data_IF_680034743794
#
_entry.id   IF_680034743794
#
_cell.length_a   1.000
_cell.length_b   1.000
_cell.length_c   1.000
_cell.angle_alpha   90.00
_cell.angle_beta   90.00
_cell.angle_gamma   90.00
#
_symmetry.space_group_name_H-M   'P 1'
#
loop_
_entity.id
_entity.type
_entity.pdbx_description
1 polymer ?
#
# COMPACT_ATOMS: atom_id res chain seq x y z
N UNK A 1 -16.49 -12.26 66.97
CA UNK A 1 -15.40 -12.71 65.75
C UNK A 1 -15.74 -14.39 65.57
N UNK A 2 -16.35 -15.26 66.63
CA UNK A 2 -16.13 -16.43 66.29
C UNK A 2 -17.41 -17.28 65.15
N UNK A 3 -18.71 -16.35 65.27
CA UNK A 3 -19.61 -16.28 64.35
C UNK A 3 -19.18 -15.86 62.41
N UNK A 4 -18.32 -15.11 62.97
CA UNK A 4 -17.83 -14.47 61.08
C UNK A 4 -16.97 -15.35 60.58
N UNK A 5 -16.42 -16.19 61.04
CA UNK A 5 -15.32 -17.31 60.65
C UNK A 5 -15.95 -18.49 60.11
N UNK A 6 -17.14 -18.83 60.59
CA UNK A 6 -17.87 -20.01 60.61
C UNK A 6 -18.77 -19.95 59.22
N UNK A 7 -18.79 -18.48 58.91
CA UNK A 7 -20.08 -18.17 57.33
C UNK A 7 -19.24 -18.31 56.94
N UNK A 8 -17.20 -17.96 56.62
CA UNK A 8 -16.56 -17.65 55.46
C UNK A 8 -16.23 -19.00 55.11
N UNK A 9 -16.27 -20.33 56.33
CA UNK A 9 -16.06 -21.47 56.31
C UNK A 9 -17.39 -22.07 55.29
N UNK A 10 -18.00 -21.89 55.48
CA UNK A 10 -19.15 -22.69 54.52
C UNK A 10 -19.71 -22.23 53.25
N UNK A 11 -19.14 -20.58 52.86
CA UNK A 11 -19.04 -20.21 51.22
C UNK A 11 -18.24 -21.35 50.99
N UNK A 12 -16.91 -21.52 51.05
CA UNK A 12 -15.68 -21.93 50.57
C UNK A 12 -16.10 -24.14 50.37
N UNK A 13 -16.83 -24.14 51.08
CA UNK A 13 -17.37 -25.54 50.80
C UNK A 13 -18.60 -26.13 49.07
N UNK A 14 -19.33 -24.81 49.16
CA UNK A 14 -19.86 -24.59 47.81
C UNK A 14 -19.73 -24.99 46.63
N UNK A 15 -17.87 -24.16 46.45
CA UNK A 15 -17.39 -24.72 44.70
C UNK A 15 -16.66 -26.27 44.96
N UNK A 16 -17.54 -26.91 45.00
CA UNK A 16 -17.26 -28.10 44.30
C UNK A 16 -17.56 -28.33 43.07
N UNK A 17 -16.43 -27.80 42.07
CA UNK A 17 -16.01 -29.13 40.97
C UNK A 17 -17.14 -28.89 39.82
N UNK A 18 -17.44 -28.21 38.88
CA UNK A 18 -17.89 -28.53 37.91
C UNK A 18 -16.63 -29.09 37.22
N UNK A 19 -16.84 -30.38 37.02
CA UNK A 19 -16.05 -31.60 36.27
C UNK A 19 -16.43 -31.48 34.74
N UNK A 20 -16.07 -30.60 34.34
CA UNK A 20 -16.34 -30.96 32.58
C UNK A 20 -16.89 -31.98 32.25
N UNK A 21 -17.57 -32.90 31.75
CA UNK A 21 -18.01 -33.87 30.88
C UNK A 21 -17.00 -33.80 29.58
N UNK A 22 -16.29 -34.44 29.95
CA UNK A 22 -15.28 -34.86 28.35
C UNK A 22 -16.28 -35.28 27.39
N UNK A 23 -16.57 -34.74 26.62
CA UNK A 23 -17.78 -35.13 25.85
C UNK A 23 -16.76 -36.00 24.70
N UNK A 24 -17.06 -37.20 24.29
CA UNK A 24 -15.95 -38.00 23.68
C UNK A 24 -16.10 -37.44 21.72
N UNK A 25 -15.18 -36.63 21.94
CA UNK A 25 -15.08 -36.38 20.38
C UNK A 25 -14.93 -37.13 19.13
N UNK A 26 -16.16 -37.30 18.34
CA UNK A 26 -16.02 -38.25 17.35
C UNK A 26 -14.45 -37.61 16.02
N UNK A 27 -13.67 -39.12 15.67
CA UNK A 27 -12.48 -38.70 15.16
C UNK A 27 -13.12 -37.20 13.90
N UNK A 28 -14.01 -37.79 13.00
CA UNK A 28 -14.45 -36.73 12.46
C UNK A 28 -14.54 -35.19 13.06
N UNK A 29 -15.19 -34.65 14.28
CA UNK A 29 -15.05 -33.10 15.21
C UNK A 29 -13.87 -33.27 15.44
N UNK A 30 -12.72 -34.05 15.69
CA UNK A 30 -11.44 -34.39 16.23
C UNK A 30 -10.79 -33.78 14.75
N UNK A 31 -11.07 -34.24 13.67
CA UNK A 31 -10.34 -33.90 12.48
C UNK A 31 -10.86 -31.99 12.02
N UNK A 32 -12.19 -32.13 11.90
CA UNK A 32 -12.52 -30.36 11.80
C UNK A 32 -12.33 -29.43 12.63
N UNK A 33 -11.73 -29.50 14.29
CA UNK A 33 -11.34 -28.97 15.17
C UNK A 33 -9.86 -29.02 14.51
N UNK A 34 -8.99 -29.60 14.45
CA UNK A 34 -7.54 -30.10 14.02
C UNK A 34 -7.56 -29.00 12.45
N UNK A 35 -8.28 -29.19 11.40
CA UNK A 35 -8.36 -28.26 10.52
C UNK A 35 -8.49 -26.69 10.82
N UNK A 36 -9.44 -26.43 11.54
CA UNK A 36 -9.73 -25.25 12.25
C UNK A 36 -8.76 -24.50 13.26
N UNK A 37 -8.14 -24.86 13.44
CA UNK A 37 -7.30 -24.81 14.74
C UNK A 37 -6.30 -24.84 14.56
N UNK A 38 -5.69 -25.71 13.97
CA UNK A 38 -4.24 -26.73 13.53
C UNK A 38 -3.44 -24.79 12.66
N UNK A 39 -2.23 -24.26 13.46
CA UNK A 39 -1.37 -23.12 13.21
C UNK A 39 -0.99 -23.48 11.85
N UNK A 40 -0.14 -24.56 11.77
CA UNK A 40 0.31 -24.63 10.72
C UNK A 40 -0.58 -24.62 9.44
N UNK A 41 -1.93 -25.18 9.22
CA UNK A 41 -2.72 -25.17 8.16
C UNK A 41 -3.31 -23.44 8.37
N UNK A 42 -3.36 -22.69 9.18
CA UNK A 42 -3.41 -21.02 8.86
C UNK A 42 -1.78 -20.32 8.53
N UNK A 43 -1.08 -20.91 8.66
CA UNK A 43 0.23 -20.53 8.51
C UNK A 43 0.16 -21.15 6.85
N UNK A 44 -0.08 -22.02 6.61
CA UNK A 44 -0.01 -22.49 4.77
C UNK A 44 -1.09 -21.41 4.13
N UNK A 45 -2.02 -21.70 4.64
CA UNK A 45 -2.92 -20.50 4.16
C UNK A 45 -2.53 -18.82 3.63
N UNK A 46 -2.10 -18.27 4.78
CA UNK A 46 -1.34 -17.15 4.98
C UNK A 46 -0.20 -16.84 4.03
N UNK A 47 0.78 -18.50 3.67
CA UNK A 47 1.72 -18.33 2.55
C UNK A 47 1.37 -18.57 1.38
N UNK A 48 -0.36 -19.07 1.12
CA UNK A 48 -0.96 -19.31 -0.33
C UNK A 48 -1.57 -17.49 -0.62
N UNK A 49 -1.47 -16.82 0.45
CA UNK A 49 -2.34 -15.23 0.02
C UNK A 49 -1.41 -14.56 -0.29
N UNK A 50 0.16 -14.39 0.31
CA UNK A 50 1.11 -13.59 0.03
C UNK A 50 1.86 -13.93 -1.43
N UNK A 51 1.40 -15.18 -1.63
CA UNK A 51 2.23 -15.49 -2.75
C UNK A 51 1.26 -15.10 -4.17
N UNK A 52 0.13 -15.11 -4.00
CA UNK A 52 -1.16 -14.58 -4.62
C UNK A 52 -0.59 -12.99 -4.41
N UNK A 53 -0.62 -12.28 -3.54
CA UNK A 53 -0.06 -10.56 -3.21
C UNK A 53 0.83 -10.55 -4.42
N UNK A 54 1.96 -10.86 -3.96
CA UNK A 54 3.30 -10.75 -4.57
C UNK A 54 3.21 -10.68 -6.18
N UNK A 55 2.36 -12.23 -6.87
CA UNK A 55 1.78 -11.68 -8.41
C UNK A 55 1.41 -10.34 -8.31
N UNK A 56 0.28 -10.39 -8.20
CA UNK A 56 -0.60 -9.12 -7.96
C UNK A 56 0.34 -7.81 -7.84
N UNK A 57 1.49 -7.79 -6.81
CA UNK A 57 2.09 -6.68 -6.87
C UNK A 57 2.99 -6.70 -8.10
N UNK A 58 3.44 -7.89 -8.69
CA UNK A 58 4.42 -7.72 -9.26
C UNK A 58 3.96 -7.37 -11.27
N UNK A 59 2.35 -8.06 -11.52
CA UNK A 59 1.80 -7.25 -12.37
C UNK A 59 0.97 -6.24 -12.31
N UNK A 60 1.20 -5.60 -11.62
CA UNK A 60 0.60 -3.69 -11.38
C UNK A 60 1.79 -2.90 -11.38
N UNK A 61 3.32 -3.35 -11.06
CA UNK A 61 4.28 -2.27 -12.34
C UNK A 61 4.16 -2.13 -13.19
N UNK A 62 3.33 -3.14 -14.13
CA UNK A 62 2.72 -2.36 -15.97
C UNK A 62 1.46 -2.09 -15.71
N UNK A 63 0.92 -1.94 -14.79
CA UNK A 63 -0.39 -1.05 -14.89
C UNK A 63 -0.26 0.74 -14.75
N UNK A 64 -1.47 1.18 -15.50
CA UNK A 64 -1.03 2.37 -16.21
C UNK A 64 -1.87 3.35 -15.00
N UNK A 65 -0.83 3.97 -14.05
CA UNK A 65 -0.81 5.11 -13.00
C UNK A 65 -1.27 6.51 -13.38
N UNK A 66 -2.85 7.26 -13.42
CA UNK A 66 -2.66 8.65 -13.63
C UNK A 66 -2.55 8.82 -12.22
N UNK A 67 -2.68 10.16 -12.31
CA UNK A 67 -2.31 11.40 -10.91
C UNK A 67 -2.56 12.77 -11.71
N UNK A 68 -3.16 12.98 -10.73
CA UNK A 68 -3.36 14.59 -10.91
C UNK A 68 -3.35 15.34 -9.27
N UNK A 69 -2.48 16.74 -9.54
CA UNK A 69 -2.83 17.20 -8.31
C UNK A 69 -3.05 19.03 -9.05
N UNK A 70 -3.52 19.64 -7.71
CA UNK A 70 -4.00 21.32 -7.78
C UNK A 70 -3.49 21.89 -6.55
N UNK A 71 -2.72 22.59 -6.53
CA UNK A 71 -2.35 23.42 -5.76
C UNK A 71 -2.34 24.83 -5.85
N UNK A 72 -3.10 25.41 -4.82
CA UNK A 72 -3.34 26.79 -4.78
C UNK A 72 -2.21 27.30 -3.43
N UNK A 73 -1.33 28.75 -3.85
CA UNK A 73 -0.71 29.39 -2.95
C UNK A 73 -0.88 30.51 -3.23
N UNK A 74 -1.07 31.78 -1.75
CA UNK A 74 -1.00 32.92 -1.90
C UNK A 74 0.18 33.77 -0.70
N UNK A 75 0.91 34.05 -1.46
CA UNK A 75 2.29 34.50 -0.85
C UNK A 75 1.80 35.88 -0.36
N UNK A 76 2.34 36.54 0.68
CA UNK A 76 1.98 38.06 0.95
C UNK A 76 2.83 39.12 2.00
N UNK A 77 4.05 38.06 1.37
CA UNK A 77 4.89 38.17 2.26
C UNK A 77 5.54 39.38 1.68
N UNK A 78 6.51 40.37 2.49
CA UNK A 78 6.26 41.95 2.37
C UNK A 78 8.19 41.48 1.77
N UNK A 79 8.30 41.80 0.46
CA UNK A 79 10.07 41.11 0.29
C UNK A 79 10.67 42.25 0.72
N UNK A 80 11.83 42.13 1.54
CA UNK A 80 12.96 43.14 2.18
C UNK A 80 13.75 43.55 0.80
N UNK A 81 13.64 43.43 -0.33
CA UNK A 81 14.38 44.06 -1.14
C UNK A 81 13.64 45.17 -1.82
N UNK A 82 14.38 46.51 -2.08
CA UNK A 82 13.59 47.73 -2.56
C UNK A 82 13.50 47.55 -3.87
N UNK A 83 13.73 46.16 -4.87
CA UNK A 83 13.86 46.34 -6.13
C UNK A 83 12.47 45.56 -6.55
N UNK A 84 11.91 44.76 -5.50
CA UNK A 84 10.73 43.88 -5.52
C UNK A 84 9.89 44.56 -4.28
N UNK A 85 9.42 46.33 -5.10
CA UNK A 85 7.93 46.41 -4.43
C UNK A 85 6.80 45.68 -4.77
N UNK A 86 6.26 44.39 -4.06
CA UNK A 86 5.28 43.55 -4.04
C UNK A 86 5.00 42.97 -3.21
N UNK A 87 3.64 42.91 -2.62
CA UNK A 87 3.28 42.41 -1.55
C UNK A 87 2.49 41.02 -1.82
N UNK A 88 2.19 40.06 -2.87
CA UNK A 88 1.23 39.44 -3.24
C UNK A 88 1.66 39.01 -4.33
N UNK A 89 1.81 37.50 -4.06
CA UNK A 89 2.08 36.94 -5.20
C UNK A 89 1.13 35.17 -5.33
N UNK A 90 0.42 35.26 -6.38
CA UNK A 90 -0.27 33.91 -6.49
C UNK A 90 0.03 33.31 -7.01
N UNK A 91 0.07 31.54 -6.70
CA UNK A 91 0.41 30.42 -8.00
C UNK A 91 -0.49 29.49 -7.62
N UNK A 92 -1.24 28.75 -8.89
CA UNK A 92 -2.09 27.88 -8.77
C UNK A 92 -1.35 26.82 -9.39
N UNK A 93 -1.46 26.13 -9.48
CA UNK A 93 -0.70 24.42 -10.03
C UNK A 93 -1.89 23.39 -10.73
N UNK A 94 -2.25 22.94 -11.39
CA UNK A 94 -2.65 21.77 -12.20
C UNK A 94 -1.83 20.89 -13.32
N UNK A 95 -1.42 19.99 -12.56
CA UNK A 95 -0.84 19.02 -12.95
C UNK A 95 -1.70 17.36 -13.07
N UNK A 96 -1.77 16.79 -14.12
CA UNK A 96 -1.75 15.78 -14.87
C UNK A 96 -0.66 14.84 -14.96
N UNK A 97 -0.72 13.90 -15.07
CA UNK A 97 0.07 12.93 -15.28
C UNK A 97 -0.58 11.14 -15.87
N UNK A 98 0.16 10.69 -16.66
CA UNK A 98 -0.28 9.37 -17.20
C UNK A 98 1.41 8.45 -17.21
N UNK A 99 1.63 7.74 -16.27
CA UNK A 99 2.93 6.85 -16.14
C UNK A 99 2.34 4.95 -16.78
N UNK A 100 2.99 4.69 -17.45
CA UNK A 100 2.80 3.29 -17.84
C UNK A 100 4.39 2.82 -17.93
N UNK A 101 4.57 1.96 -17.41
CA UNK A 101 5.30 1.07 -17.78
C UNK A 101 5.30 -0.25 -18.86
N UNK A 102 5.74 -0.59 -20.20
CA UNK A 102 5.87 -1.90 -20.87
C UNK A 102 7.18 -3.13 -20.28
N UNK A 103 6.22 -4.11 -20.92
CA UNK A 103 6.71 -5.58 -20.92
C UNK A 103 7.96 -5.48 -21.08
N UNK A 104 8.57 -4.33 -22.46
CA UNK A 104 9.79 -4.32 -23.12
C UNK A 104 10.36 -3.69 -22.01
N UNK A 105 10.15 -3.38 -20.73
CA UNK A 105 11.04 -2.29 -19.80
C UNK A 105 10.52 -0.97 -20.15
N UNK A 106 10.02 -0.26 -21.15
CA UNK A 106 9.98 0.73 -21.70
C UNK A 106 9.21 1.78 -20.77
N UNK A 107 9.47 2.83 -19.88
CA UNK A 107 8.78 3.62 -19.51
C UNK A 107 8.05 5.02 -20.62
N UNK A 108 6.95 4.72 -20.38
CA UNK A 108 5.78 5.86 -20.75
C UNK A 108 5.33 6.64 -19.96
N UNK A 109 5.71 8.13 -20.50
CA UNK A 109 5.03 9.47 -18.80
C UNK A 109 4.81 10.23 -19.82
N UNK A 110 3.09 11.10 -19.93
CA UNK A 110 2.43 11.75 -20.35
C UNK A 110 2.38 12.80 -19.18
N UNK A 111 2.61 14.02 -19.32
CA UNK A 111 2.59 15.18 -18.28
C UNK A 111 1.87 16.21 -18.84
N UNK A 112 0.76 16.93 -18.46
CA UNK A 112 0.07 18.16 -18.52
C UNK A 112 0.77 18.58 -17.57
N UNK A 113 1.19 20.08 -17.31
CA UNK A 113 1.77 20.78 -16.44
C UNK A 113 1.02 21.99 -16.92
N UNK A 114 0.39 22.66 -15.98
CA UNK A 114 -0.23 23.93 -16.21
C UNK A 114 0.14 24.94 -14.49
N UNK A 115 0.86 26.34 -14.90
CA UNK A 115 0.98 26.95 -13.87
C UNK A 115 0.17 28.25 -14.47
N UNK A 116 -0.42 29.22 -13.67
CA UNK A 116 -0.98 29.73 -13.31
C UNK A 116 0.07 31.05 -12.40
N UNK A 117 0.43 32.08 -12.35
CA UNK A 117 0.86 32.87 -11.70
C UNK A 117 0.40 34.41 -11.93
N UNK A 118 -0.18 35.34 -10.33
CA UNK A 118 -0.21 36.73 -10.57
C UNK A 118 0.73 37.17 -9.70
N UNK A 119 1.39 38.42 -9.92
CA UNK A 119 1.78 38.97 -8.68
C UNK A 119 1.94 40.89 -9.46
N UNK A 120 1.89 41.16 -7.98
CA UNK A 120 1.95 42.98 -8.13
C UNK A 120 3.35 43.67 -7.84
N UNK A 121 4.07 42.68 -8.14
CA UNK A 121 5.72 43.25 -8.20
C UNK A 121 5.75 44.24 -9.21
N UNK A 122 6.50 45.66 -8.63
CA UNK A 122 6.76 46.47 -9.69
C UNK A 122 7.92 46.00 -10.52
N UNK A 123 8.57 45.00 -10.47
CA UNK A 123 9.51 44.50 -11.93
C UNK A 123 9.21 43.07 -12.44
N UNK A 124 8.09 43.02 -12.43
CA UNK A 124 7.49 41.78 -13.51
C UNK A 124 7.14 42.87 -14.65
N UNK A 125 7.49 41.90 -15.66
CA UNK A 125 7.56 42.74 -16.82
C UNK A 125 5.58 41.74 -17.71
N UNK A 126 5.58 40.61 -16.54
CA UNK A 126 3.92 40.31 -17.00
C UNK A 126 3.70 39.60 -15.80
N UNK A 127 2.64 40.76 -15.05
CA UNK A 127 2.31 40.52 -13.83
C UNK A 127 1.33 39.49 -13.27
N UNK A 128 0.66 38.77 -14.56
CA UNK A 128 -0.40 37.36 -14.76
C UNK A 128 -0.28 36.92 -15.99
N UNK A 129 0.22 35.74 -15.70
CA UNK A 129 0.54 34.61 -16.90
C UNK A 129 0.13 33.37 -16.53
N UNK A 130 -0.41 32.49 -17.95
CA UNK A 130 -0.52 31.18 -17.95
C UNK A 130 0.80 29.98 -18.61
N UNK A 131 1.13 29.08 -18.04
CA UNK A 131 1.97 28.43 -18.72
C UNK A 131 1.93 27.16 -19.07
N UNK A 132 0.95 26.64 -19.79
CA UNK A 132 0.77 25.25 -19.99
C UNK A 132 1.50 24.16 -20.36
N UNK A 133 2.35 23.40 -20.18
CA UNK A 133 3.07 22.30 -20.69
C UNK A 133 2.47 20.80 -20.73
N UNK A 134 2.69 20.33 -22.25
CA UNK A 134 2.45 18.91 -22.47
C UNK A 134 4.22 17.98 -22.86
N UNK A 135 4.08 17.46 -21.99
CA UNK A 135 5.22 16.57 -21.89
C UNK A 135 5.07 15.08 -22.13
N UNK A 136 5.68 14.43 -23.19
CA UNK A 136 5.82 12.83 -23.69
C UNK A 136 7.17 12.50 -23.37
N UNK A 137 7.02 11.83 -21.89
CA UNK A 137 8.64 11.26 -22.26
C UNK A 137 8.54 10.01 -22.28
N UNK A 138 9.60 9.11 -22.98
CA UNK A 138 9.90 7.50 -23.31
C UNK A 138 11.43 8.19 -22.98
N UNK A 139 11.64 6.50 -21.67
CA UNK A 139 12.58 5.92 -21.04
C UNK A 139 12.88 4.27 -21.24
N UNK A 140 13.64 4.80 -22.68
CA UNK A 140 14.06 2.80 -22.82
C UNK A 140 15.64 2.42 -21.94
N UNK A 141 15.60 1.66 -21.18
CA UNK A 141 17.01 0.99 -20.09
C UNK A 141 17.81 0.53 -21.52
N UNK A 142 18.51 0.35 -21.78
CA UNK A 142 19.32 -0.32 -22.68
C UNK A 142 20.44 -1.12 -22.33
N UNK A 143 20.66 -1.53 -20.89
CA UNK A 143 21.47 -2.46 -20.13
C UNK A 143 20.60 -3.13 -19.17
N UNK A 144 20.66 -3.37 -18.30
CA UNK A 144 20.18 -4.54 -17.08
C UNK A 144 18.95 -4.23 -17.56
N UNK A 145 18.21 -3.88 -18.14
CA UNK A 145 16.48 -3.88 -18.33
C UNK A 145 16.36 -3.83 -19.85
N UNK A 146 17.48 -3.83 -20.53
CA UNK A 146 16.92 -4.19 -22.06
C UNK A 146 15.90 -4.89 -22.41
N UNK A 147 14.71 -4.72 -23.13
CA UNK A 147 13.67 -5.83 -23.54
C UNK A 147 13.35 -5.78 -22.00
N UNK A 148 12.60 -5.40 -21.21
CA UNK A 148 12.44 -5.33 -19.76
C UNK A 148 13.15 -7.31 -19.00
N UNK A 149 13.97 -7.60 -19.34
CA UNK A 149 14.66 -8.59 -18.90
C UNK A 149 14.58 -9.11 -17.43
N UNK A 150 14.92 -7.73 -16.43
CA UNK A 150 14.79 -7.65 -15.67
C UNK A 150 13.23 -7.51 -14.93
N UNK A 151 12.58 -7.03 -15.30
CA UNK A 151 11.09 -7.04 -15.12
C UNK A 151 10.43 -8.18 -14.92
N UNK A 152 10.98 -8.97 -16.24
CA UNK A 152 9.87 -10.35 -16.82
C UNK A 152 10.47 -11.39 -15.77
N UNK A 153 12.09 -11.35 -15.31
CA UNK A 153 12.14 -12.01 -13.98
C UNK A 153 11.48 -12.14 -13.07
N UNK A 154 11.42 -11.04 -12.64
CA UNK A 154 10.88 -10.50 -11.34
C UNK A 154 9.53 -11.06 -11.01
N UNK A 155 8.85 -11.26 -12.21
CA UNK A 155 7.09 -11.71 -12.58
C UNK A 155 7.71 -13.45 -13.01
N UNK A 156 8.38 -13.49 -13.27
CA UNK A 156 8.59 -15.46 -13.28
C UNK A 156 8.79 -15.71 -11.88
N UNK A 157 10.18 -14.88 -11.19
CA UNK A 157 10.11 -15.22 -9.99
C UNK A 157 9.17 -15.41 -8.67
N UNK A 158 8.04 -14.44 -8.83
CA UNK A 158 6.66 -14.37 -8.01
C UNK A 158 5.96 -15.68 -8.80
N UNK A 159 5.67 -15.62 -9.67
CA UNK A 159 4.81 -17.13 -10.29
C UNK A 159 5.65 -18.36 -9.89
N UNK A 160 7.02 -18.95 -9.85
CA UNK A 160 7.69 -19.79 -9.38
C UNK A 160 7.58 -20.19 -7.93
N UNK A 161 7.39 -18.81 -7.05
CA UNK A 161 7.17 -18.47 -5.93
C UNK A 161 5.96 -18.81 -5.34
N UNK A 162 5.24 -18.93 -6.11
CA UNK A 162 3.68 -18.88 -6.15
C UNK A 162 3.26 -20.42 -6.24
N UNK A 163 3.40 -20.99 -7.33
CA UNK A 163 3.91 -22.40 -7.32
C UNK A 163 4.33 -23.18 -6.04
N UNK A 164 5.46 -22.79 -6.26
CA UNK A 164 5.97 -23.48 -4.36
C UNK A 164 5.34 -23.84 -3.70
N UNK A 165 4.34 -22.18 -3.58
CA UNK A 165 3.76 -22.39 -1.87
C UNK A 165 2.50 -23.02 -1.94
N UNK A 166 1.86 -23.44 -3.28
CA UNK A 166 0.77 -24.36 -3.46
C UNK A 166 1.10 -25.75 -3.30
N UNK A 167 2.58 -26.49 -3.87
CA UNK A 167 2.88 -27.38 -3.53
C UNK A 167 3.15 -27.63 -2.03
N UNK A 168 3.69 -26.44 -1.33
CA UNK A 168 4.26 -26.68 -0.07
C UNK A 168 2.68 -27.12 0.78
N UNK A 169 2.00 -26.76 0.48
CA UNK A 169 0.09 -26.87 0.98
C UNK A 169 -0.30 -28.25 0.76
N UNK A 170 -0.36 -28.73 -0.47
CA UNK A 170 -0.51 -29.70 -0.66
C UNK A 170 0.25 -30.81 -0.14
N UNK A 171 1.34 -30.64 0.07
CA UNK A 171 2.48 -31.85 1.13
C UNK A 171 2.13 -31.81 2.58
N UNK A 172 1.34 -30.98 2.90
CA UNK A 172 0.65 -30.88 4.25
C UNK A 172 -0.28 -31.34 4.45
N UNK A 173 -1.31 -31.32 3.86
CA UNK A 173 -3.02 -31.88 3.72
C UNK A 173 -2.90 -33.36 4.25
#
# INVERSE_FOLDING_TARGET
MKASILLLMLVMLGASTSFSASKPLTLKQALKIALEKNLEVKIAQLEAEKGQTHIDSAESTFDTTAAATADWKDDRDKSTSTSLIGTKNITENFNASLTKKIITGTNLDLQFKNIYKETNATSSSLPTYWDPKLELNITQPILKNFFGINDRNNLKVGELKNILSRYRSEDQM
#
